data_IF_932537480268
#
_entry.id   IF_932537480268
#
_cell.length_a   1.000
_cell.length_b   1.000
_cell.length_c   1.000
_cell.angle_alpha   90.00
_cell.angle_beta   90.00
_cell.angle_gamma   90.00
#
_symmetry.space_group_name_H-M   'P 1'
#
loop_
_entity.id
_entity.type
_entity.pdbx_description
1 polymer ?
#
# COMPACT_ATOMS: atom_id res chain seq x y z
N UNK A 1 53.15 13.76 4.68
CA UNK A 1 51.78 13.09 4.02
C UNK A 1 50.72 12.63 4.62
N UNK A 2 49.66 13.93 4.89
CA UNK A 2 48.66 12.42 5.34
C UNK A 2 47.86 11.62 4.28
N UNK A 3 48.12 10.39 4.33
CA UNK A 3 47.48 9.37 3.66
C UNK A 3 45.97 9.51 3.76
N UNK A 4 45.04 9.75 2.20
CA UNK A 4 44.10 9.51 2.29
C UNK A 4 43.42 8.60 2.22
N UNK A 5 43.27 7.88 3.43
CA UNK A 5 42.47 6.44 3.97
C UNK A 5 41.38 6.40 3.15
N UNK A 6 40.72 5.70 2.83
CA UNK A 6 39.25 5.24 2.19
C UNK A 6 38.60 5.16 3.25
N UNK A 7 38.20 5.83 3.99
CA UNK A 7 37.00 5.88 5.30
C UNK A 7 35.83 4.57 4.52
N UNK A 8 35.38 4.07 5.70
CA UNK A 8 34.30 3.05 5.63
C UNK A 8 32.62 3.80 5.51
N UNK A 9 32.21 3.33 4.67
CA UNK A 9 30.51 4.25 4.61
C UNK A 9 30.06 4.06 5.67
N UNK A 10 28.84 5.12 6.20
CA UNK A 10 27.70 4.96 7.03
C UNK A 10 27.25 3.68 6.87
N UNK A 11 26.81 2.80 8.04
CA UNK A 11 25.60 1.94 7.43
C UNK A 11 24.34 2.18 7.63
N UNK A 12 23.19 1.37 6.50
CA UNK A 12 21.88 1.98 6.77
C UNK A 12 21.01 1.54 7.71
N UNK A 13 19.83 2.01 8.33
CA UNK A 13 19.22 1.93 9.19
C UNK A 13 18.76 0.25 8.96
N UNK A 14 19.38 -0.65 9.31
CA UNK A 14 19.18 -1.99 9.48
C UNK A 14 19.69 -2.78 10.40
N UNK A 15 18.70 -3.97 10.21
CA UNK A 15 19.38 -4.76 11.73
C UNK A 15 20.66 -5.44 11.43
N UNK A 16 21.62 -5.65 12.54
CA UNK A 16 22.71 -5.87 12.64
C UNK A 16 23.04 -7.64 12.40
N UNK A 17 21.67 -8.76 12.35
CA UNK A 17 21.79 -10.14 11.51
C UNK A 17 21.86 -9.82 9.89
N UNK A 18 21.33 -8.62 9.01
CA UNK A 18 21.94 -7.85 8.09
C UNK A 18 23.18 -7.47 7.47
N UNK A 19 23.57 -6.25 8.41
CA UNK A 19 24.69 -5.86 8.40
C UNK A 19 25.90 -6.35 8.28
N UNK A 20 25.93 -6.94 9.37
CA UNK A 20 27.03 -8.62 9.81
C UNK A 20 27.53 -9.27 8.74
N UNK A 21 26.46 -9.79 7.84
CA UNK A 21 26.71 -10.50 6.88
C UNK A 21 27.15 -9.96 5.30
N UNK A 22 26.97 -8.54 4.73
CA UNK A 22 26.91 -7.54 4.25
C UNK A 22 28.47 -7.74 4.32
N UNK A 23 29.07 -6.57 5.04
CA UNK A 23 30.67 -5.98 5.83
C UNK A 23 31.22 -7.21 5.87
N UNK A 24 30.82 -8.42 5.63
CA UNK A 24 31.99 -9.57 5.54
C UNK A 24 32.30 -10.17 3.97
N UNK A 25 31.38 -9.65 3.26
CA UNK A 25 31.36 -10.16 1.75
C UNK A 25 32.91 -9.59 1.27
N UNK A 26 33.14 -10.11 0.11
CA UNK A 26 34.13 -9.37 -0.82
C UNK A 26 33.33 -8.55 -2.07
N UNK A 27 34.14 -7.40 -2.68
CA UNK A 27 33.55 -6.30 -2.93
C UNK A 27 32.86 -6.98 -4.26
N UNK A 28 33.37 -8.12 -5.15
CA UNK A 28 32.68 -8.73 -5.99
C UNK A 28 30.96 -9.49 -5.42
N UNK A 29 31.31 -9.94 -4.91
CA UNK A 29 29.62 -10.17 -4.05
C UNK A 29 28.84 -9.26 -3.32
N UNK A 30 29.28 -8.15 -2.95
CA UNK A 30 28.44 -6.88 -2.43
C UNK A 30 27.93 -6.15 -4.22
N UNK A 31 28.93 -6.45 -5.08
CA UNK A 31 28.07 -5.84 -6.49
C UNK A 31 27.25 -6.75 -6.82
N UNK A 32 26.99 -8.01 -6.87
CA UNK A 32 26.14 -8.85 -7.05
C UNK A 32 24.76 -8.88 -6.05
N UNK A 33 25.10 -8.57 -4.60
CA UNK A 33 23.53 -8.57 -4.00
C UNK A 33 23.57 -7.23 -4.03
N UNK A 34 24.19 -5.83 -4.29
CA UNK A 34 23.25 -4.86 -4.56
C UNK A 34 22.57 -4.94 -6.29
N UNK A 35 23.10 -5.79 -6.77
CA UNK A 35 22.23 -5.67 -8.62
C UNK A 35 20.63 -6.58 -7.82
N UNK A 36 21.20 -7.70 -7.14
CA UNK A 36 20.17 -8.58 -6.77
C UNK A 36 19.07 -8.02 -5.82
N UNK A 37 19.07 -7.38 -4.90
CA UNK A 37 18.61 -6.43 -3.98
C UNK A 37 17.68 -5.62 -5.12
N UNK A 38 18.75 -4.79 -5.84
CA UNK A 38 17.33 -3.56 -6.80
C UNK A 38 16.87 -4.68 -7.72
N UNK A 39 17.29 -5.47 -8.22
CA UNK A 39 15.70 -6.29 -9.05
C UNK A 39 14.91 -6.81 -8.31
N UNK A 40 15.14 -7.30 -7.06
CA UNK A 40 14.06 -7.76 -6.03
C UNK A 40 12.92 -6.80 -5.74
N UNK A 41 13.72 -5.60 -5.28
CA UNK A 41 12.74 -4.16 -4.92
C UNK A 41 11.90 -3.98 -6.26
N UNK A 42 12.51 -4.04 -7.43
CA UNK A 42 11.78 -3.64 -8.51
C UNK A 42 10.37 -4.77 -8.84
N UNK A 43 10.69 -5.95 -8.61
CA UNK A 43 9.84 -6.90 -8.79
C UNK A 43 8.67 -7.12 -7.52
N UNK A 44 9.21 -7.17 -6.08
CA UNK A 44 8.34 -6.78 -5.30
C UNK A 44 7.29 -5.55 -5.27
N UNK A 45 7.38 -3.80 -5.85
CA UNK A 45 6.69 -3.12 -6.48
C UNK A 45 5.53 -3.74 -7.13
N UNK A 46 6.56 -4.07 -8.24
CA UNK A 46 5.69 -4.78 -9.24
C UNK A 46 4.61 -5.58 -8.92
N UNK A 47 5.01 -6.76 -7.91
CA UNK A 47 4.00 -7.43 -7.28
C UNK A 47 2.95 -6.85 -6.49
N UNK A 48 3.18 -5.71 -5.83
CA UNK A 48 2.35 -5.17 -4.77
C UNK A 48 1.47 -4.40 -5.44
N UNK A 49 2.06 -3.79 -6.95
CA UNK A 49 0.80 -3.05 -7.66
C UNK A 49 -0.09 -4.08 -8.06
N UNK A 50 -0.11 -5.05 -8.91
CA UNK A 50 -0.33 -6.16 -9.52
C UNK A 50 -1.34 -6.55 -8.42
N UNK A 51 -1.17 -7.03 -6.99
CA UNK A 51 -1.77 -7.25 -6.15
C UNK A 51 -2.58 -6.42 -5.38
N UNK A 52 -2.65 -4.95 -5.85
CA UNK A 52 -3.80 -3.85 -5.32
C UNK A 52 -5.01 -3.95 -6.41
N UNK A 53 -4.16 -3.90 -7.71
CA UNK A 53 -5.24 -3.62 -9.16
C UNK A 53 -6.32 -5.25 -8.82
N UNK A 54 -5.76 -6.62 -8.59
CA UNK A 54 -6.42 -7.55 -8.22
C UNK A 54 -7.37 -7.37 -7.33
N UNK A 55 -6.69 -6.86 -6.13
CA UNK A 55 -7.98 -6.88 -4.94
C UNK A 55 -9.01 -5.40 -4.89
N UNK A 56 -8.58 -4.55 -6.07
CA UNK A 56 -9.31 -3.05 -6.17
C UNK A 56 -10.63 -3.86 -7.20
N UNK A 57 -9.98 -4.84 -8.60
CA UNK A 57 -10.97 -5.35 -9.21
C UNK A 57 -11.79 -6.62 -8.05
N UNK A 58 -11.65 -6.64 -7.38
CA UNK A 58 -12.48 -7.82 -6.51
C UNK A 58 -13.39 -7.37 -5.87
N UNK A 59 -12.95 -6.26 -4.81
CA UNK A 59 -13.53 -5.30 -3.65
C UNK A 59 -14.10 -3.83 -4.06
N UNK A 60 -14.03 -3.66 -4.93
CA UNK A 60 -14.26 -2.55 -5.98
C UNK A 60 -15.75 -2.30 -6.05
N UNK A 61 -16.26 -1.31 -5.46
CA UNK A 61 -18.31 -1.09 -6.19
C UNK A 61 -18.57 -1.04 -7.45
N UNK A 62 -19.13 -1.53 -7.97
CA UNK A 62 -19.69 -1.59 -8.87
C UNK A 62 -20.40 -0.22 -9.50
N UNK A 63 -20.70 0.33 -10.51
CA UNK A 63 -21.64 1.27 -10.74
C UNK A 63 -22.73 1.66 -10.29
N UNK A 64 -23.75 0.91 -9.84
CA UNK A 64 -24.76 0.94 -9.63
C UNK A 64 -24.48 1.20 -7.80
N UNK A 65 -23.38 0.14 -7.30
CA UNK A 65 -22.88 0.85 -5.88
C UNK A 65 -22.61 2.59 -5.64
N UNK A 66 -22.53 2.70 -6.95
CA UNK A 66 -21.92 4.21 -6.98
C UNK A 66 -23.11 4.97 -7.04
N UNK A 67 -23.74 4.58 -8.08
CA UNK A 67 -25.12 5.58 -8.19
C UNK A 67 -25.67 5.66 -7.07
N UNK A 68 -25.79 4.96 -5.98
CA UNK A 68 -26.32 4.79 -5.11
C UNK A 68 -25.84 5.98 -4.18
N UNK A 69 -24.69 5.70 -3.69
CA UNK A 69 -23.82 6.35 -3.05
C UNK A 69 -23.95 7.83 -2.99
N UNK A 70 -24.07 8.46 -4.42
CA UNK A 70 -24.70 10.09 -5.32
C UNK A 70 -25.45 9.95 -4.38
N UNK A 71 -26.58 9.38 -4.64
CA UNK A 71 -28.13 9.67 -4.61
C UNK A 71 -28.32 9.57 -2.95
N UNK A 72 -27.60 9.51 -2.49
CA UNK A 72 -27.56 9.74 -0.78
C UNK A 72 -27.00 10.73 -0.43
N UNK A 73 -26.14 11.57 -1.42
CA UNK A 73 -25.61 12.46 -1.07
C UNK A 73 -24.25 12.10 -0.40
N UNK A 74 -23.58 11.21 -0.82
CA UNK A 74 -22.26 10.69 -0.12
C UNK A 74 -21.11 10.84 -0.90
N UNK A 75 -20.70 11.34 -1.25
CA UNK A 75 -19.14 11.62 -1.72
C UNK A 75 -18.30 10.60 -2.02
N UNK A 76 -18.15 10.66 -3.11
CA UNK A 76 -17.04 9.99 -3.87
C UNK A 76 -16.32 10.14 -4.63
N UNK A 77 -15.63 11.01 -4.17
CA UNK A 77 -13.95 11.86 -4.27
C UNK A 77 -13.40 11.77 -2.62
N UNK A 78 -12.12 11.13 -2.77
CA UNK A 78 -11.34 10.84 -1.62
C UNK A 78 -10.95 12.01 -1.33
N UNK A 79 -10.92 13.45 -1.77
CA UNK A 79 -10.25 15.01 -1.62
C UNK A 79 -11.06 15.52 -0.51
N UNK A 80 -12.67 14.55 -0.39
CA UNK A 80 -13.73 15.37 0.83
C UNK A 80 -13.52 14.67 1.79
N UNK A 81 -12.39 13.84 2.08
CA UNK A 81 -12.00 12.70 3.20
C UNK A 81 -10.78 13.49 3.53
N UNK A 82 -10.75 13.68 4.52
CA UNK A 82 -8.93 14.17 5.20
C UNK A 82 -8.19 13.23 5.55
N UNK A 83 -8.54 11.79 5.34
CA UNK A 83 -7.67 10.53 5.90
C UNK A 83 -7.03 9.69 4.43
N UNK A 84 -7.96 10.32 3.66
CA UNK A 84 -8.24 9.28 2.49
C UNK A 84 -7.02 10.56 1.31
N UNK A 85 -5.92 9.74 0.73
CA UNK A 85 -4.97 9.89 -0.36
C UNK A 85 -5.53 10.48 -1.48
N UNK A 86 -5.78 11.38 -2.00
CA UNK A 86 -6.19 11.70 -3.71
C UNK A 86 -5.78 10.84 -4.26
N UNK A 87 -5.06 9.69 -4.55
CA UNK A 87 -4.64 8.41 -5.37
C UNK A 87 -4.69 7.39 -4.46
N UNK A 88 -5.07 6.67 -5.35
CA UNK A 88 -4.52 5.12 -5.09
C UNK A 88 -5.95 4.38 -4.26
N UNK A 89 -6.90 5.48 -3.41
CA UNK A 89 -7.48 5.21 -2.66
C UNK A 89 -9.17 4.64 -3.76
N UNK A 90 -9.53 3.14 -3.10
CA UNK A 90 -11.00 3.05 -4.06
C UNK A 90 -12.12 2.73 -2.74
N UNK A 91 -13.41 2.79 -3.38
CA UNK A 91 -14.53 2.43 -2.50
C UNK A 91 -14.95 0.80 -2.42
N UNK A 92 -14.67 0.43 -1.34
CA UNK A 92 -15.19 -0.87 -1.05
C UNK A 92 -16.41 -1.12 -0.59
N UNK A 93 -17.21 -2.13 -0.82
CA UNK A 93 -17.89 -2.99 0.06
C UNK A 93 -18.02 -4.05 0.92
N UNK A 94 -18.97 -4.07 2.24
CA UNK A 94 -18.51 -5.44 3.02
C UNK A 94 -19.69 -6.16 3.46
N UNK A 95 -20.19 -6.83 2.83
CA UNK A 95 -21.73 -7.08 3.85
C UNK A 95 -21.43 -7.92 4.90
N UNK A 96 -21.92 -7.41 5.71
CA UNK A 96 -21.40 -8.28 7.24
C UNK A 96 -23.00 -9.21 7.42
N UNK A 97 -24.33 -8.67 7.12
CA UNK A 97 -25.52 -9.63 6.90
C UNK A 97 -25.92 -9.65 5.95
N UNK A 98 -27.04 -10.35 5.47
CA UNK A 98 -27.78 -10.18 4.20
C UNK A 98 -28.48 -8.82 3.95
N UNK A 99 -27.97 -8.49 2.89
CA UNK A 99 -28.22 -6.96 2.63
C UNK A 99 -28.14 -5.92 3.48
N UNK A 100 -27.23 -5.79 4.21
CA UNK A 100 -26.24 -4.68 5.08
C UNK A 100 -25.20 -4.56 4.46
N UNK A 101 -24.74 -3.47 3.76
CA UNK A 101 -23.62 -3.37 3.15
C UNK A 101 -23.17 -1.64 3.38
N UNK A 102 -21.83 -1.84 3.99
CA UNK A 102 -20.69 -1.20 4.43
C UNK A 102 -19.78 -0.53 3.85
N UNK A 103 -19.58 0.66 2.90
CA UNK A 103 -18.88 1.33 2.61
C UNK A 103 -17.88 2.44 3.45
N UNK A 104 -16.26 1.38 2.75
CA UNK A 104 -15.36 1.46 3.40
C UNK A 104 -14.35 2.36 2.00
N UNK A 105 -13.54 3.19 2.22
CA UNK A 105 -12.22 3.71 1.48
C UNK A 105 -11.27 3.03 1.92
N UNK A 106 -10.65 2.35 0.89
CA UNK A 106 -9.41 1.29 0.86
C UNK A 106 -8.39 1.86 0.51
N UNK A 107 -6.81 1.66 0.67
CA UNK A 107 -5.72 2.41 0.20
C UNK A 107 -4.57 1.70 1.16
N UNK A 108 -4.01 1.68 -0.21
CA UNK A 108 -2.41 1.29 0.42
C UNK A 108 -1.35 2.14 1.21
N UNK A 109 -0.75 2.01 2.07
CA UNK A 109 -0.15 3.12 2.96
C UNK A 109 1.22 2.40 3.37
N UNK A 110 2.29 1.99 2.79
CA UNK A 110 3.53 1.09 2.58
C UNK A 110 2.96 -0.07 2.52
N UNK A 111 3.77 -1.08 3.79
CA UNK A 111 3.20 -2.34 3.98
C UNK A 111 1.86 -2.64 4.41
N UNK A 112 1.20 -1.64 4.94
CA UNK A 112 -0.43 -1.97 5.77
C UNK A 112 -1.60 -1.41 4.91
N UNK A 113 -2.32 -2.11 5.00
CA UNK A 113 -3.75 -1.37 4.34
C UNK A 113 -4.75 -0.78 5.35
N UNK A 114 -4.48 0.31 4.66
CA UNK A 114 -5.51 1.51 5.75
C UNK A 114 -7.41 1.41 5.00
N UNK A 115 -7.99 1.87 5.86
CA UNK A 115 -9.54 1.75 5.73
C UNK A 115 -10.09 3.00 6.60
N UNK A 116 -10.99 3.90 5.74
CA UNK A 116 -11.84 5.07 6.66
C UNK A 116 -13.41 4.88 5.87
N UNK A 117 -13.95 4.91 7.41
CA UNK A 117 -15.52 4.91 6.78
C UNK A 117 -16.29 5.99 5.87
N UNK A 118 -16.79 5.50 4.99
CA UNK A 118 -17.43 6.66 4.26
C UNK A 118 -18.96 6.85 4.71
N UNK A 119 -19.57 6.13 4.89
CA UNK A 119 -21.21 6.33 5.38
C UNK A 119 -21.81 5.55 5.02
N UNK A 120 -23.28 5.57 5.72
CA UNK A 120 -24.15 4.08 6.42
C UNK A 120 -24.20 3.62 5.80
N UNK A 121 -24.46 2.02 6.65
CA UNK A 121 -25.29 0.98 6.40
C UNK A 121 -26.62 1.19 6.15
N UNK A 122 -27.43 0.30 5.02
CA UNK A 122 -28.72 0.29 4.96
C UNK A 122 -29.44 0.37 6.17
N UNK A 123 -30.51 0.90 6.26
CA UNK A 123 -31.05 0.42 7.80
C UNK A 123 -32.52 0.78 6.72
N UNK A 124 -32.91 -0.48 6.91
CA UNK A 124 -34.08 -0.91 5.84
C UNK A 124 -34.85 -0.44 6.83
N UNK A 125 -35.74 0.26 6.38
CA UNK A 125 -36.93 1.38 7.57
C UNK A 125 -37.82 -0.25 7.23
N UNK A 126 -38.09 -0.07 8.78
CA UNK A 126 -39.24 -1.16 9.68
C UNK A 126 -40.42 -0.44 9.15
#
# INVERSE_FOLDING_TARGET
>A
MVENRPSKPSAPDLPAYVLDPLESQSPKRLELVSEYAANLATWKRAKQKRELEEKRDEEEIDEEDLEDLEDRDISTDPKDYEEVPASGAYITIKETKPGYHYYYWQWRDGDSWKNEYVGPVNPKEN
#
